data_IF_512101361215
#
_entry.id   IF_512101361215
#
_cell.length_a   1.000
_cell.length_b   1.000
_cell.length_c   1.000
_cell.angle_alpha   90.00
_cell.angle_beta   90.00
_cell.angle_gamma   90.00
#
_symmetry.space_group_name_H-M   'P 1'
#
loop_
_entity.id
_entity.type
_entity.pdbx_description
1 polymer ?
#
# COMPACT_ATOMS: atom_id res chain seq x y z
N UNK A 1 21.89 -66.32 -39.61
CA UNK A 1 22.55 -64.94 -39.85
C UNK A 1 22.51 -63.60 -38.87
N UNK A 2 23.31 -63.28 -38.83
CA UNK A 2 23.68 -61.73 -37.91
C UNK A 2 23.62 -61.94 -36.57
N UNK A 3 24.44 -62.26 -35.78
CA UNK A 3 24.78 -61.54 -34.42
C UNK A 3 24.00 -59.97 -33.49
N UNK A 4 23.91 -59.99 -32.68
CA UNK A 4 24.19 -58.84 -32.26
C UNK A 4 23.15 -58.32 -30.72
N UNK A 5 23.73 -59.15 -29.69
CA UNK A 5 22.87 -58.57 -27.85
C UNK A 5 23.39 -56.51 -28.27
N UNK A 6 22.57 -55.75 -27.58
CA UNK A 6 22.86 -54.64 -27.32
C UNK A 6 22.61 -54.65 -25.74
N UNK A 7 23.59 -53.71 -25.28
CA UNK A 7 23.87 -53.72 -23.86
C UNK A 7 22.91 -52.27 -23.28
N UNK A 8 22.41 -52.37 -22.08
CA UNK A 8 21.95 -51.23 -21.56
C UNK A 8 23.09 -49.88 -21.17
N UNK A 9 22.63 -49.01 -22.03
CA UNK A 9 23.36 -47.95 -21.99
C UNK A 9 22.83 -46.50 -21.00
N UNK A 10 23.05 -46.23 -19.71
CA UNK A 10 22.89 -45.10 -19.29
C UNK A 10 24.06 -44.48 -18.89
N UNK A 11 24.05 -43.12 -19.78
CA UNK A 11 25.07 -42.34 -19.70
C UNK A 11 25.27 -40.96 -20.16
N UNK A 12 25.80 -40.28 -19.77
CA UNK A 12 25.73 -38.27 -19.82
C UNK A 12 24.86 -37.40 -18.62
N UNK A 13 25.36 -36.76 -17.65
CA UNK A 13 26.78 -35.89 -18.05
C UNK A 13 27.26 -35.43 -16.86
N UNK A 14 28.35 -34.71 -16.44
CA UNK A 14 29.33 -34.42 -16.83
C UNK A 14 30.63 -34.08 -15.77
N UNK A 15 32.03 -34.49 -15.78
CA UNK A 15 32.59 -34.01 -14.83
C UNK A 15 33.38 -32.72 -15.24
N UNK A 16 33.89 -32.17 -13.98
CA UNK A 16 34.93 -31.29 -13.58
C UNK A 16 36.07 -31.76 -13.37
N UNK A 17 37.40 -30.88 -14.10
CA UNK A 17 38.35 -30.82 -13.24
C UNK A 17 39.61 -29.63 -13.98
N UNK A 18 39.56 -28.55 -13.00
CA UNK A 18 41.32 -29.00 -12.81
C UNK A 18 41.91 -27.83 -13.69
N UNK A 19 43.42 -27.16 -13.53
CA UNK A 19 44.35 -27.16 -12.51
C UNK A 19 45.19 -25.69 -12.26
N UNK A 20 45.19 -25.21 -11.09
CA UNK A 20 46.58 -24.73 -10.48
C UNK A 20 47.61 -23.79 -11.71
N UNK A 21 48.05 -23.24 -10.93
CA UNK A 21 49.49 -22.74 -9.80
C UNK A 21 50.18 -21.34 -10.71
N UNK A 22 51.00 -20.67 -9.53
CA UNK A 22 52.08 -20.76 -9.52
C UNK A 22 52.29 -19.57 -8.24
N UNK A 23 53.27 -19.68 -7.68
CA UNK A 23 53.89 -19.06 -6.15
C UNK A 23 54.56 -17.87 -6.83
N UNK A 24 54.72 -16.81 -5.65
CA UNK A 24 55.99 -16.07 -4.97
C UNK A 24 56.09 -15.07 -5.37
N UNK A 25 55.74 -13.89 -4.84
CA UNK A 25 56.99 -12.47 -4.52
C UNK A 25 56.18 -11.35 -3.67
N UNK A 26 56.25 -11.10 -2.48
CA UNK A 26 56.07 -10.03 -1.87
C UNK A 26 56.49 -8.58 -2.20
N UNK A 27 56.13 -7.52 -1.80
CA UNK A 27 56.80 -6.00 -0.89
C UNK A 27 56.31 -5.69 -2.35
N UNK A 28 55.42 -4.75 -2.69
CA UNK A 28 55.06 -3.57 -3.04
C UNK A 28 53.51 -2.98 -2.16
N UNK A 29 53.55 -3.26 -1.29
CA UNK A 29 52.89 -2.68 -0.14
C UNK A 29 53.84 -0.90 -0.18
N UNK A 30 53.65 0.14 -0.60
CA UNK A 30 54.02 1.07 -0.16
C UNK A 30 54.51 1.99 -0.88
N UNK A 31 53.32 2.92 -1.76
CA UNK A 31 54.00 4.22 -2.43
C UNK A 31 52.31 4.57 -3.36
N UNK A 32 51.50 5.59 -3.50
CA UNK A 32 51.23 6.66 -3.73
C UNK A 32 49.64 6.44 -3.59
N UNK A 33 49.05 7.31 -2.83
CA UNK A 33 48.16 8.09 -2.83
C UNK A 33 48.03 8.77 -3.79
N UNK A 34 47.08 8.78 -4.65
CA UNK A 34 46.21 9.98 -5.75
C UNK A 34 44.87 9.42 -6.62
N UNK A 35 44.11 10.39 -5.43
CA UNK A 35 42.84 11.11 -6.02
C UNK A 35 41.62 10.16 -7.09
N UNK A 36 40.38 9.86 -6.41
CA UNK A 36 39.24 10.06 -7.42
C UNK A 36 38.78 8.85 -8.14
N UNK A 37 38.26 7.70 -7.44
CA UNK A 37 36.93 7.23 -8.08
C UNK A 37 35.70 7.77 -7.05
N UNK A 38 35.21 9.19 -6.88
CA UNK A 38 33.72 9.20 -6.43
C UNK A 38 33.06 7.79 -6.73
N UNK A 39 32.79 6.74 -5.43
CA UNK A 39 31.82 6.45 -5.63
C UNK A 39 30.47 6.91 -5.48
N UNK A 40 29.88 6.86 -6.94
CA UNK A 40 28.32 7.48 -7.20
C UNK A 40 27.41 6.73 -6.12
N UNK A 41 26.57 7.28 -5.98
CA UNK A 41 25.52 6.66 -5.61
C UNK A 41 25.02 5.59 -4.17
N UNK A 42 25.64 5.86 -2.92
CA UNK A 42 24.42 5.51 -2.35
C UNK A 42 23.16 6.43 -2.52
N UNK A 43 22.18 5.67 -3.29
CA UNK A 43 20.71 6.11 -2.55
C UNK A 43 20.78 5.87 -1.42
N UNK A 44 20.70 6.68 -0.50
CA UNK A 44 19.87 7.00 0.58
C UNK A 44 18.49 7.05 -0.27
N UNK A 45 17.59 6.15 -1.12
CA UNK A 45 16.12 6.40 -0.96
C UNK A 45 15.72 6.40 0.24
N UNK A 46 14.69 7.70 0.71
CA UNK A 46 14.21 7.65 1.72
C UNK A 46 13.51 6.43 1.56
N UNK A 47 13.59 5.21 2.45
CA UNK A 47 12.53 4.16 2.26
C UNK A 47 11.46 4.60 3.25
N UNK A 48 10.26 5.09 2.51
CA UNK A 48 9.54 5.01 2.49
C UNK A 48 8.58 4.04 2.95
N UNK A 49 9.12 3.83 4.30
CA UNK A 49 8.84 2.74 5.03
C UNK A 49 7.28 3.46 5.51
N UNK A 50 5.89 2.19 4.65
CA UNK A 50 4.44 2.46 4.84
C UNK A 50 4.07 3.44 6.10
N UNK A 51 4.17 4.61 6.55
CA UNK A 51 4.12 5.18 7.41
C UNK A 51 2.37 4.68 7.66
N UNK A 52 2.14 4.01 8.38
CA UNK A 52 0.54 4.09 8.90
C UNK A 52 -0.20 5.40 8.89
N UNK A 53 -1.15 5.31 8.15
CA UNK A 53 -1.63 6.73 7.77
C UNK A 53 -2.46 6.59 9.61
N UNK A 54 -1.86 7.94 10.27
CA UNK A 54 -2.35 8.07 11.36
C UNK A 54 -3.99 8.94 11.21
N UNK A 55 -4.90 8.63 11.46
CA UNK A 55 -6.29 9.04 11.44
C UNK A 55 -6.62 10.43 11.95
N UNK A 56 -7.23 11.38 10.98
CA UNK A 56 -7.44 12.91 11.92
C UNK A 56 -6.50 13.45 12.17
N UNK A 57 -4.94 13.06 11.22
CA UNK A 57 -3.80 14.36 11.40
C UNK A 57 -4.24 15.16 10.13
N UNK A 58 -3.28 16.92 10.25
CA UNK A 58 -3.84 17.81 9.32
C UNK A 58 -2.94 17.23 8.08
N UNK A 59 -1.93 15.91 7.97
CA UNK A 59 -1.39 15.36 7.11
C UNK A 59 -2.09 14.25 6.15
N UNK A 60 -3.09 14.32 6.99
CA UNK A 60 -4.30 12.74 6.47
C UNK A 60 -5.56 14.24 5.70
N UNK A 61 -5.44 15.08 5.91
CA UNK A 61 -6.41 15.76 4.96
C UNK A 61 -6.29 16.08 3.68
N UNK A 62 -4.74 16.47 3.35
CA UNK A 62 -4.26 16.54 2.62
C UNK A 62 -3.77 15.40 0.89
N UNK A 63 -4.58 14.35 1.67
CA UNK A 63 -3.98 12.97 0.77
C UNK A 63 -5.46 12.77 -0.09
N UNK A 64 -4.67 12.68 -1.06
CA UNK A 64 -5.75 12.05 -2.04
C UNK A 64 -5.48 10.25 -2.26
N UNK A 65 -6.65 9.74 -2.23
CA UNK A 65 -6.96 8.62 -2.24
C UNK A 65 -7.68 7.77 -2.86
N UNK A 66 -7.93 6.97 -4.32
CA UNK A 66 -8.84 6.91 -4.69
C UNK A 66 -9.96 5.45 -4.74
N UNK A 67 -10.78 5.28 -5.32
CA UNK A 67 -11.87 4.39 -4.68
C UNK A 67 -11.52 2.75 -4.86
N UNK A 68 -10.21 2.38 -6.13
CA UNK A 68 -9.81 1.82 -6.16
C UNK A 68 -8.79 1.38 -5.33
N UNK A 69 -8.03 2.16 -4.46
CA UNK A 69 -7.60 1.68 -3.47
C UNK A 69 -8.03 1.33 -2.10
N UNK A 70 -9.27 2.68 -1.91
CA UNK A 70 -10.53 2.25 -0.93
C UNK A 70 -10.99 0.57 -0.71
N UNK A 71 -11.28 0.39 -2.34
CA UNK A 71 -11.71 -0.91 -2.12
C UNK A 71 -10.78 -2.29 -1.87
N UNK A 72 -9.48 -1.97 -1.16
CA UNK A 72 -8.53 -3.10 -0.88
C UNK A 72 -9.01 -3.02 0.85
N UNK A 73 -9.36 -2.33 1.33
CA UNK A 73 -9.86 -2.03 2.59
C UNK A 73 -11.13 -2.35 3.10
N UNK A 74 -11.28 -3.53 2.65
CA UNK A 74 -12.86 -4.11 2.79
C UNK A 74 -12.82 -5.40 4.06
N UNK A 75 -11.75 -5.22 5.18
CA UNK A 75 -11.74 -6.36 6.03
C UNK A 75 -12.13 -5.48 7.53
N UNK A 76 -12.22 -6.42 8.41
CA UNK A 76 -12.81 -5.93 9.72
C UNK A 76 -11.39 -5.29 10.41
N UNK A 77 -10.52 -6.04 10.19
CA UNK A 77 -9.02 -5.51 10.92
C UNK A 77 -8.57 -4.15 9.94
N UNK A 78 -8.96 -3.86 8.83
CA UNK A 78 -8.70 -2.74 7.36
C UNK A 78 -9.94 -2.46 6.81
N UNK A 79 -10.82 -1.83 7.52
CA UNK A 79 -12.01 -0.99 7.17
C UNK A 79 -12.24 0.46 6.79
N UNK A 80 -12.11 0.49 5.50
CA UNK A 80 -12.39 2.14 5.01
C UNK A 80 -13.74 2.24 4.62
N UNK A 81 -14.23 3.35 4.60
CA UNK A 81 -15.33 3.94 3.82
C UNK A 81 -15.51 5.22 3.52
N UNK A 82 -15.91 5.55 2.46
CA UNK A 82 -16.42 6.49 1.67
C UNK A 82 -17.73 7.15 2.61
N UNK A 83 -17.54 8.90 3.05
CA UNK A 83 -18.38 9.49 3.31
C UNK A 83 -18.39 10.94 2.79
N UNK A 84 -19.22 11.22 1.59
CA UNK A 84 -19.76 12.56 1.11
C UNK A 84 -18.17 12.78 0.73
N UNK A 85 -17.67 12.29 -0.56
CA UNK A 85 -16.05 12.08 -0.77
C UNK A 85 -15.06 12.28 -0.33
N UNK A 86 -15.10 12.38 1.20
CA UNK A 86 -14.22 11.79 2.40
C UNK A 86 -13.82 10.25 2.64
N UNK A 87 -12.69 10.04 2.83
CA UNK A 87 -12.20 8.62 3.28
C UNK A 87 -11.85 8.70 4.89
N UNK A 88 -12.25 7.69 5.62
CA UNK A 88 -12.36 7.66 6.98
C UNK A 88 -11.88 5.96 6.86
N UNK A 89 -10.60 6.08 8.03
CA UNK A 89 -10.57 4.55 8.67
C UNK A 89 -11.13 4.20 10.01
N UNK A 90 -12.33 3.59 9.86
CA UNK A 90 -12.63 3.00 11.07
C UNK A 90 -12.85 1.98 12.03
N UNK A 91 -11.62 1.07 11.19
CA UNK A 91 -11.19 0.16 11.81
C UNK A 91 -11.42 -0.17 13.27
N UNK A 92 -10.78 0.70 14.08
CA UNK A 92 -11.09 1.32 15.65
C UNK A 92 -12.26 1.11 15.77
N UNK A 93 -13.06 1.73 15.44
CA UNK A 93 -14.48 2.21 15.61
C UNK A 93 -15.48 1.00 15.79
N UNK A 94 -15.31 0.11 14.69
CA UNK A 94 -16.44 -1.21 14.30
C UNK A 94 -16.57 -1.39 15.90
N UNK A 95 -16.15 -1.51 16.60
CA UNK A 95 -16.80 -2.41 18.24
C UNK A 95 -17.38 -1.16 18.91
N UNK A 96 -17.33 0.13 18.61
CA UNK A 96 -17.55 0.88 18.90
C UNK A 96 -18.85 1.61 18.69
N UNK A 97 -19.01 1.30 17.61
CA UNK A 97 -20.38 2.09 16.94
C UNK A 97 -21.76 1.63 17.60
N UNK A 98 -23.00 2.40 17.99
CA UNK A 98 -24.06 2.21 18.20
C UNK A 98 -24.97 1.38 17.62
N UNK A 99 -25.23 1.12 16.03
CA UNK A 99 -25.83 0.28 15.85
C UNK A 99 -24.80 -1.45 15.18
N UNK A 100 -23.97 -1.52 15.79
CA UNK A 100 -23.36 -2.58 15.35
C UNK A 100 -22.28 -2.29 14.57
N UNK A 101 -20.97 -3.68 14.22
CA UNK A 101 -20.13 -3.46 13.29
C UNK A 101 -20.96 -4.29 11.80
N UNK A 102 -21.70 -5.15 12.01
CA UNK A 102 -22.49 -5.63 10.40
C UNK A 102 -22.89 -4.71 9.93
N UNK A 103 -23.69 -3.53 10.06
CA UNK A 103 -23.77 -2.63 9.17
C UNK A 103 -22.73 -1.48 8.75
N UNK A 104 -21.84 -1.93 9.40
CA UNK A 104 -20.44 -0.85 8.66
C UNK A 104 -19.85 -1.89 7.68
N UNK A 105 -19.62 -3.05 8.28
CA UNK A 105 -18.91 -4.38 7.23
C UNK A 105 -19.63 -4.40 5.95
N UNK A 106 -21.15 -3.98 6.04
CA UNK A 106 -21.38 -4.08 4.29
C UNK A 106 -20.62 -2.95 3.20
N UNK A 107 -20.43 -1.78 4.24
CA UNK A 107 -19.94 -0.85 3.21
C UNK A 107 -18.58 -0.76 3.14
N UNK A 108 -17.52 -1.57 4.41
CA UNK A 108 -16.17 -1.43 4.05
C UNK A 108 -15.73 -1.91 2.31
N UNK A 109 -14.93 -0.97 2.40
CA UNK A 109 -14.27 -0.35 1.19
C UNK A 109 -15.04 0.48 -0.05
N UNK A 110 -16.26 1.14 0.56
CA UNK A 110 -17.09 1.50 -0.63
C UNK A 110 -17.83 2.91 -0.14
N UNK A 111 -18.59 3.62 -0.90
CA UNK A 111 -19.63 4.58 -0.27
C UNK A 111 -20.66 4.25 0.41
N UNK A 112 -20.81 4.95 1.94
CA UNK A 112 -21.20 4.95 2.66
C UNK A 112 -22.61 6.05 2.72
N UNK A 113 -22.15 7.01 1.89
CA UNK A 113 -23.15 8.17 2.18
C UNK A 113 -24.09 8.49 2.19
N UNK A 114 -24.81 7.35 2.02
CA UNK A 114 -26.28 7.47 1.58
C UNK A 114 -26.84 6.98 2.69
N UNK A 115 -26.11 5.34 3.24
CA UNK A 115 -26.21 4.82 4.25
C UNK A 115 -26.37 5.68 5.93
N UNK A 116 -25.07 6.05 6.25
CA UNK A 116 -24.92 7.53 7.12
C UNK A 116 -25.72 8.34 6.97
N UNK A 117 -26.54 8.39 5.83
CA UNK A 117 -27.34 10.13 6.13
C UNK A 117 -28.98 9.80 6.35
N UNK A 118 -29.27 8.52 5.49
CA UNK A 118 -30.64 7.99 5.89
C UNK A 118 -30.47 7.49 7.45
N UNK A 119 -29.31 7.18 7.84
CA UNK A 119 -29.82 6.77 9.62
C UNK A 119 -29.75 7.52 10.68
N UNK A 120 -29.44 9.03 10.27
CA UNK A 120 -29.97 10.26 10.86
C UNK A 120 -28.86 10.53 12.35
N UNK A 121 -27.26 10.68 12.02
CA UNK A 121 -26.49 11.14 12.31
C UNK A 121 -26.60 12.26 12.88
N UNK A 122 -26.58 12.88 14.59
CA UNK A 122 -26.60 14.41 14.71
C UNK A 122 -25.51 14.49 14.56
N UNK A 123 -25.09 15.80 14.36
CA UNK A 123 -24.04 17.19 14.11
C UNK A 123 -22.93 16.62 14.92
N UNK A 124 -23.33 16.36 16.36
CA UNK A 124 -21.91 15.79 17.20
C UNK A 124 -20.79 14.17 16.31
N UNK A 125 -21.85 13.58 15.94
CA UNK A 125 -21.39 12.10 15.17
C UNK A 125 -20.92 12.55 13.97
N UNK A 126 -21.31 13.35 13.67
CA UNK A 126 -20.72 14.08 11.71
C UNK A 126 -19.17 14.91 11.88
N UNK A 127 -19.32 15.58 13.31
CA UNK A 127 -17.88 15.89 13.80
C UNK A 127 -16.99 14.86 14.33
N UNK A 128 -17.46 13.89 14.44
CA UNK A 128 -16.30 12.53 15.29
C UNK A 128 -15.52 12.13 14.48
N UNK A 129 -16.35 11.85 13.29
CA UNK A 129 -15.91 11.79 11.54
C UNK A 129 -14.48 12.08 11.57
N UNK A 130 -14.40 13.10 11.83
CA UNK A 130 -13.01 14.05 11.68
C UNK A 130 -11.90 13.34 11.92
N UNK A 131 -11.84 13.02 13.58
CA UNK A 131 -11.15 11.88 13.91
C UNK A 131 -10.48 10.88 13.27
N UNK A 132 -11.32 10.03 12.27
CA UNK A 132 -11.17 9.21 11.19
C UNK A 132 -10.73 9.02 10.10
N UNK A 133 -10.62 10.51 9.75
CA UNK A 133 -10.43 10.97 8.41
C UNK A 133 -8.76 10.95 7.99
N UNK A 134 -8.82 9.93 6.93
CA UNK A 134 -7.50 9.63 6.17
C UNK A 134 -6.82 10.13 4.91
N UNK A 135 -7.88 10.84 3.91
CA UNK A 135 -7.84 11.33 2.94
C UNK A 135 -9.44 11.65 2.17
N UNK A 136 -9.05 12.55 1.31
CA UNK A 136 -10.43 12.89 0.02
C UNK A 136 -10.18 11.90 -0.96
N UNK A 137 -10.93 11.99 -1.72
CA UNK A 137 -11.10 11.12 -3.53
C UNK A 137 -10.66 11.76 -4.40
N UNK A 138 -9.93 11.81 -5.43
CA UNK A 138 -9.63 12.41 -6.32
C UNK A 138 -10.78 13.33 -7.15
N UNK A 139 -10.55 14.24 -7.54
CA UNK A 139 -11.52 15.10 -8.16
C UNK A 139 -12.81 14.50 -8.99
N UNK A 140 -11.74 14.11 -10.20
CA UNK A 140 -12.65 12.90 -11.23
C UNK A 140 -13.66 11.96 -10.44
N UNK A 141 -13.51 11.21 -8.94
CA UNK A 141 -13.94 10.22 -8.38
C UNK A 141 -14.86 10.79 -7.60
N UNK A 142 -15.14 12.59 -7.09
CA UNK A 142 -15.89 12.90 -6.41
C UNK A 142 -17.67 13.25 -7.10
N UNK A 143 -18.55 12.73 -6.25
CA UNK A 143 -19.78 12.63 -6.44
C UNK A 143 -20.60 14.27 -5.51
N UNK A 144 -20.08 14.46 -4.88
CA UNK A 144 -20.73 15.28 -3.78
C UNK A 144 -20.11 17.02 -3.59
N UNK A 145 -18.46 16.81 -4.16
CA UNK A 145 -17.69 17.41 -3.44
C UNK A 145 -16.85 18.49 -4.84
N UNK A 146 -17.40 18.54 -5.51
CA UNK A 146 -16.73 19.15 -7.04
C UNK A 146 -17.02 20.78 -6.60
N UNK A 147 -15.91 21.43 -7.63
CA UNK A 147 -15.16 22.52 -8.15
C UNK A 147 -17.17 23.09 -8.30
N UNK A 148 -18.07 24.05 -7.95
CA UNK A 148 -19.55 24.29 -8.19
C UNK A 148 -20.34 23.69 -8.38
N UNK A 149 -20.38 21.94 -7.66
CA UNK A 149 -21.30 21.23 -7.25
C UNK A 149 -22.28 21.70 -6.39
N UNK A 150 -23.17 20.77 -6.00
CA UNK A 150 -24.76 21.17 -4.94
C UNK A 150 -23.82 20.87 -3.18
N UNK A 151 -23.65 21.59 -3.23
CA UNK A 151 -23.17 21.33 -1.76
C UNK A 151 -24.19 20.26 -1.06
N UNK A 152 -23.86 19.82 0.24
CA UNK A 152 -24.57 19.44 1.20
C UNK A 152 -26.01 19.54 1.88
N UNK A 153 -26.09 20.82 1.91
CA UNK A 153 -26.65 21.96 2.15
C UNK A 153 -28.36 22.21 0.87
N UNK A 154 -27.62 21.77 -0.19
CA UNK A 154 -28.43 21.75 -1.53
C UNK A 154 -29.56 20.29 -1.90
N UNK A 155 -29.20 19.31 -1.28
CA UNK A 155 -29.65 18.06 -1.77
C UNK A 155 -31.30 17.72 -0.69
N UNK A 156 -32.52 18.43 -1.48
CA UNK A 156 -33.50 18.05 -0.69
C UNK A 156 -33.90 16.81 0.34
N UNK A 157 -34.98 17.02 1.41
CA UNK A 157 -34.81 16.14 2.17
C UNK A 157 -35.49 14.77 1.56
#
# INVERSE_FOLDING_TARGET
MATVQSPPDLSLTSPLPVKQDTNDLDLVALTMAALRFVSPWSVDTPTKWSTRIVPGTPEAKDRVITLAEVSLHDTPKDCWVVIYDRIYDITDFLDEHPGGDDIMLEYAGRDASTAFRSSGHSILATKALDRFLIGELPLQERMYRRPGGIRLSDIPE
#
